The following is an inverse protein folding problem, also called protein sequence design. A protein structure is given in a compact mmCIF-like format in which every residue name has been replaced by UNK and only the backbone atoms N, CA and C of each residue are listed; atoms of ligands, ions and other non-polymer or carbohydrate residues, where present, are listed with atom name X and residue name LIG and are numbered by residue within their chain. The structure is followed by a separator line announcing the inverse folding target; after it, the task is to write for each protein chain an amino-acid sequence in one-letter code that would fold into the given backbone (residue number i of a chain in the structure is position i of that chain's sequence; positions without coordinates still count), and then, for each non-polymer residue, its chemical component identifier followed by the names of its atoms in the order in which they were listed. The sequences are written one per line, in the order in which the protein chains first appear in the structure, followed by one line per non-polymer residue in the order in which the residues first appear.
data_IF_888725448108
#
_entry.id   IF_888725448108
#
_cell.length_a   1.000
_cell.length_b   1.000
_cell.length_c   1.000
_cell.angle_alpha   90.00
_cell.angle_beta   90.00
_cell.angle_gamma   90.00
#
_symmetry.space_group_name_H-M   'P 1'
#
loop_
_entity.id
_entity.type
_entity.pdbx_description
1 polymer ?
#
# COMPACT_ATOMS: atom_id res chain seq x y z
N UNK A 1 13.88 -5.65 -6.42
CA UNK A 1 12.77 -5.45 -6.02
C UNK A 1 12.85 -3.97 -6.21
N UNK A 2 11.46 -3.56 -6.46
CA UNK A 2 11.16 -1.97 -6.58
C UNK A 2 10.17 -1.43 -5.43
N UNK A 3 10.46 -0.59 -4.77
CA UNK A 3 9.97 0.06 -3.37
C UNK A 3 9.51 1.26 -3.75
N UNK A 4 8.15 1.39 -3.87
CA UNK A 4 7.21 2.94 -4.14
C UNK A 4 6.98 3.42 -3.15
N UNK A 5 7.59 4.44 -2.57
CA UNK A 5 7.28 5.62 -1.39
C UNK A 5 6.19 6.64 -1.95
N UNK A 6 5.18 6.46 -1.61
CA UNK A 6 3.83 7.33 -1.80
C UNK A 6 4.27 8.71 -1.27
N UNK A 7 3.77 9.59 -1.97
CA UNK A 7 3.65 11.30 -1.56
C UNK A 7 2.57 11.53 -0.39
N UNK A 8 2.73 11.99 0.77
CA UNK A 8 1.41 11.85 1.81
C UNK A 8 0.42 13.12 0.18
N UNK A 9 -0.82 12.19 1.56
CA UNK A 9 -2.40 13.13 0.53
C UNK A 9 -2.32 14.28 1.46
N UNK A 10 -2.66 15.43 -0.20
CA UNK A 10 -2.66 16.54 0.69
C UNK A 10 -4.17 16.57 -0.13
N UNK A 11 -4.64 17.18 0.56
CA UNK A 11 -6.04 18.16 0.60
C UNK A 11 -6.56 19.12 0.77
N UNK A 12 -6.47 20.90 -0.08
CA UNK A 12 -6.81 21.54 0.42
C UNK A 12 -7.90 21.66 1.39
N UNK A 13 -7.48 22.22 2.57
CA UNK A 13 -8.49 22.46 3.41
C UNK A 13 -8.37 21.52 4.40
N UNK A 14 -7.54 20.02 4.48
CA UNK A 14 -7.97 18.78 5.27
C UNK A 14 -6.66 18.68 5.32
N UNK A 15 -6.06 19.35 6.18
CA UNK A 15 -4.73 18.80 6.96
C UNK A 15 -4.96 17.41 7.64
N UNK A 16 -6.12 16.86 8.32
CA UNK A 16 -5.72 15.78 8.98
C UNK A 16 -5.28 14.73 8.00
N UNK A 17 -5.46 14.87 6.60
CA UNK A 17 -5.61 13.67 5.95
C UNK A 17 -3.39 13.42 5.94
N UNK A 18 -2.51 14.83 5.93
CA UNK A 18 -0.86 14.92 5.49
C UNK A 18 -0.25 13.64 6.18
N UNK A 19 -0.92 12.56 7.28
CA UNK A 19 -0.38 11.56 7.96
C UNK A 19 -0.53 10.45 7.17
N UNK A 20 -1.18 10.57 5.90
CA UNK A 20 -1.97 8.89 5.13
C UNK A 20 -1.67 8.99 3.68
N UNK A 21 -0.87 8.11 2.72
CA UNK A 21 -0.57 8.18 1.68
C UNK A 21 -1.56 8.47 0.44
N UNK A 22 -1.37 9.25 -0.35
CA UNK A 22 -2.02 9.41 -1.28
C UNK A 22 -2.71 8.71 -2.17
N UNK A 23 -1.14 7.10 -2.13
CA UNK A 23 -2.23 5.96 -2.93
C UNK A 23 -1.13 5.33 -3.00
N UNK A 24 -1.36 3.69 -2.56
CA UNK A 24 -0.29 2.77 -2.67
C UNK A 24 0.06 1.82 -3.68
N UNK A 25 1.00 1.81 -3.73
CA UNK A 25 1.16 0.38 -5.14
C UNK A 25 2.48 -0.43 -4.01
N UNK A 26 1.61 -1.93 -4.61
CA UNK A 26 2.80 -2.89 -4.41
C UNK A 26 2.60 -3.64 -5.48
N UNK A 27 3.44 -4.26 -5.70
CA UNK A 27 4.40 -4.78 -6.77
C UNK A 27 4.89 -6.30 -6.58
N UNK A 28 5.15 -7.61 -7.44
CA UNK A 28 5.97 -8.33 -7.57
C UNK A 28 6.66 -8.49 -8.72
N UNK A 29 7.85 -8.95 -9.06
CA UNK A 29 8.35 -9.22 -9.83
C UNK A 29 9.27 -10.99 -10.04
N UNK A 30 8.48 -11.65 -11.09
CA UNK A 30 9.38 -12.61 -11.55
C UNK A 30 9.98 -12.54 -12.70
N UNK A 31 11.21 -13.80 -12.62
CA UNK A 31 11.39 -14.01 -14.19
C UNK A 31 11.65 -15.43 -14.05
N UNK A 32 11.39 -15.71 -15.47
CA UNK A 32 11.31 -16.83 -15.99
C UNK A 32 12.09 -17.28 -17.44
N UNK A 33 12.98 -17.82 -17.43
CA UNK A 33 13.97 -17.57 -18.10
C UNK A 33 14.37 -16.62 -18.91
N UNK A 34 13.63 -15.51 -19.97
CA UNK A 34 14.36 -14.50 -20.28
C UNK A 34 13.39 -13.77 -20.42
N UNK A 35 12.39 -14.01 -19.57
CA UNK A 35 11.31 -12.61 -19.15
C UNK A 35 10.63 -13.06 -17.86
N UNK A 36 10.59 -11.63 -17.66
CA UNK A 36 10.25 -10.80 -16.58
C UNK A 36 9.35 -10.20 -16.43
N UNK A 37 8.06 -10.29 -15.55
CA UNK A 37 6.66 -10.41 -15.39
C UNK A 37 6.82 -8.89 -14.13
N UNK A 38 6.54 -8.31 -14.34
CA UNK A 38 6.02 -7.29 -13.62
C UNK A 38 4.72 -7.09 -13.05
N UNK A 39 4.12 -7.50 -12.25
CA UNK A 39 2.85 -7.54 -11.24
C UNK A 39 3.20 -5.95 -11.10
N UNK A 40 1.91 -5.12 -10.59
CA UNK A 40 1.65 -4.36 -10.17
C UNK A 40 0.42 -3.63 -9.47
N UNK A 41 -0.51 -3.36 -8.52
CA UNK A 41 -1.70 -3.40 -8.03
C UNK A 41 -1.56 -1.79 -7.11
N UNK A 42 -2.47 -1.13 -7.98
CA UNK A 42 -2.61 -0.08 -7.37
C UNK A 42 -3.71 0.45 -6.42
N UNK A 43 -3.61 0.99 -5.00
CA UNK A 43 -4.93 1.03 -4.24
C UNK A 43 -5.01 2.40 -4.09
N UNK A 44 -6.21 3.09 -3.73
CA UNK A 44 -6.67 4.44 -3.75
C UNK A 44 -7.55 3.95 -2.58
N UNK A 45 -7.18 5.94 -2.00
CA UNK A 45 -8.01 5.77 -0.79
C UNK A 45 -9.43 5.85 -0.97
N UNK A 46 -10.23 5.26 0.04
CA UNK A 46 -11.47 5.63 0.28
C UNK A 46 -11.98 6.11 1.45
N UNK A 47 -12.23 7.63 1.10
CA UNK A 47 -12.26 8.71 2.11
C UNK A 47 -13.82 8.52 2.91
N UNK A 48 -14.49 7.55 2.84
CA UNK A 48 -15.80 7.08 3.41
C UNK A 48 -15.23 6.76 4.85
N UNK A 49 -14.27 6.21 4.48
CA UNK A 49 -13.95 4.96 5.69
C UNK A 49 -12.38 5.93 6.82
N UNK A 50 -12.63 7.36 6.20
CA UNK A 50 -11.77 8.04 7.24
C UNK A 50 -12.12 8.15 9.00
N UNK A 51 -11.06 7.92 10.12
CA UNK A 51 -11.70 7.48 11.05
C UNK A 51 -10.20 8.26 11.63
N UNK A 52 -10.88 8.90 12.70
CA UNK A 52 -9.94 9.69 13.87
C UNK A 52 -10.41 9.68 15.33
N UNK A 53 -9.50 8.63 15.96
CA UNK A 53 -9.62 7.81 17.63
C UNK A 53 -9.09 8.94 18.20
N UNK A 54 -9.39 10.10 18.80
CA UNK A 54 -8.04 10.88 19.79
C UNK A 54 -6.74 10.85 18.91
N UNK A 55 -5.93 9.98 18.93
CA UNK A 55 -4.38 10.33 18.56
C UNK A 55 -4.53 9.41 17.10
N UNK A 56 -5.13 8.44 17.03
CA UNK A 56 -5.20 7.84 15.68
C UNK A 56 -5.97 8.43 14.50
N UNK A 57 -5.05 8.13 13.31
CA UNK A 57 -5.96 8.44 12.24
C UNK A 57 -5.97 6.96 11.74
N UNK A 58 -6.62 6.97 10.55
CA UNK A 58 -7.01 5.56 9.79
C UNK A 58 -8.03 5.68 8.50
N UNK A 59 -7.29 5.12 7.44
CA UNK A 59 -7.96 5.27 6.48
C UNK A 59 -7.81 3.84 5.39
N UNK A 60 -9.11 3.26 4.84
CA UNK A 60 -8.90 1.97 3.76
C UNK A 60 -8.56 2.74 2.52
N UNK A 61 -7.74 1.94 1.78
CA UNK A 61 -7.67 1.66 0.52
C UNK A 61 -7.62 0.82 0.06
N UNK A 62 -8.50 0.72 -1.25
CA UNK A 62 -9.03 -0.24 -2.15
C UNK A 62 -8.31 -0.65 -3.42
N UNK A 63 -8.39 -1.80 -3.80
CA UNK A 63 -7.41 -2.18 -4.88
C UNK A 63 -8.50 -1.91 -6.23
N UNK A 64 -7.94 -0.98 -7.12
CA UNK A 64 -8.60 -1.21 -8.44
C UNK A 64 -9.01 -2.20 -9.11
N UNK A 65 -7.86 -3.49 -8.95
CA UNK A 65 -8.01 -4.70 -9.68
C UNK A 65 -9.06 -5.31 -8.90
N UNK A 66 -9.15 -6.03 -7.59
CA UNK A 66 -9.55 -7.02 -7.09
C UNK A 66 -10.32 -6.20 -5.85
N UNK A 67 -11.69 -6.41 -5.50
CA UNK A 67 -12.52 -5.40 -4.67
C UNK A 67 -12.09 -6.11 -3.43
N UNK A 68 -11.93 -7.78 -3.40
CA UNK A 68 -11.36 -8.63 -2.20
C UNK A 68 -10.30 -7.92 -1.18
N UNK A 69 -9.53 -7.11 -2.23
CA UNK A 69 -8.17 -6.56 -1.33
C UNK A 69 -8.83 -5.22 -0.86
N UNK A 70 -7.86 -4.71 0.15
CA UNK A 70 -8.12 -3.71 1.19
C UNK A 70 -6.64 -3.93 2.14
N UNK A 71 -6.05 -2.10 1.76
CA UNK A 71 -5.58 -1.87 3.20
C UNK A 71 -6.00 -1.14 4.08
N UNK A 72 -5.55 -1.29 5.13
CA UNK A 72 -5.78 -0.32 6.61
C UNK A 72 -4.47 0.20 6.32
N UNK A 73 -4.20 1.73 6.73
CA UNK A 73 -3.19 2.84 7.19
C UNK A 73 -3.41 3.27 8.28
N UNK A 74 -2.94 2.92 9.28
CA UNK A 74 -2.92 4.23 10.38
C UNK A 74 -1.32 4.85 11.13
N UNK A 75 -2.14 5.89 11.34
CA UNK A 75 -1.10 7.27 11.97
C UNK A 75 -1.52 7.50 13.28
N UNK A 76 -0.48 7.21 14.43
CA UNK A 76 -0.84 7.62 15.59
C UNK A 76 0.06 8.41 16.08
N UNK A 77 -0.20 9.76 16.48
CA UNK A 77 0.50 11.07 16.61
C UNK A 77 1.02 11.06 17.77
N UNK A 78 0.69 10.24 19.11
CA UNK A 78 1.38 9.98 20.14
C UNK A 78 2.53 9.17 20.37
N UNK A 79 2.63 8.10 19.71
CA UNK A 79 3.55 7.57 19.14
C UNK A 79 4.73 7.73 17.93
N UNK A 80 4.00 8.39 17.56
CA UNK A 80 4.28 8.92 15.73
C UNK A 80 4.72 7.31 15.11
N UNK A 81 4.02 6.65 15.52
CA UNK A 81 3.99 5.22 14.61
C UNK A 81 2.69 5.07 12.98
N UNK A 82 3.15 4.55 12.02
CA UNK A 82 2.02 4.25 11.06
C UNK A 82 2.10 2.81 11.17
N UNK A 83 0.77 2.56 11.09
CA UNK A 83 0.80 0.77 10.86
C UNK A 83 -0.26 0.53 9.77
N UNK A 84 -0.24 -0.69 9.46
CA UNK A 84 -0.22 -0.93 8.08
C UNK A 84 -0.88 -2.56 7.82
N UNK A 85 -2.11 -2.75 7.54
CA UNK A 85 -2.54 -4.28 7.62
C UNK A 85 -3.25 -4.35 5.72
N UNK A 86 -2.51 -5.11 5.36
CA UNK A 86 -3.36 -5.97 4.12
C UNK A 86 -4.39 -7.07 4.41
N UNK A 87 -5.55 -6.61 3.86
CA UNK A 87 -6.75 -8.11 3.97
C UNK A 87 -7.04 -8.40 2.54
N UNK A 88 -7.37 -9.40 2.50
CA UNK A 88 -8.25 -10.72 1.34
C UNK A 88 -9.37 -11.13 1.76
N UNK A 89 -10.87 -10.81 1.68
CA UNK A 89 -12.25 -11.42 1.58
C UNK A 89 -12.19 -11.29 3.54
N UNK A 90 -11.28 -9.96 4.13
CA UNK A 90 -11.14 -9.51 5.24
C UNK A 90 -10.56 -10.70 6.36
N UNK A 91 -9.61 -11.52 5.83
CA UNK A 91 -8.69 -12.49 6.47
C UNK A 91 -7.04 -11.11 6.43
N UNK A 92 -6.84 -10.99 7.25
CA UNK A 92 -5.68 -10.20 7.48
C UNK A 92 -4.57 -10.98 6.89
N UNK A 93 -3.62 -10.81 6.03
CA UNK A 93 -2.92 -11.84 5.22
C UNK A 93 -1.12 -10.89 5.12
N UNK A 94 -1.38 -9.70 5.74
CA UNK A 94 0.15 -8.61 5.91
C UNK A 94 -0.02 -7.80 6.56
N UNK A 95 0.78 -8.10 7.74
CA UNK A 95 1.18 -6.17 8.43
C UNK A 95 2.75 -5.61 8.65
N UNK A 96 2.91 -4.14 8.37
CA UNK A 96 3.72 -3.39 8.49
C UNK A 96 3.23 -2.67 9.30
N UNK A 97 4.80 -1.82 9.99
CA UNK A 97 4.74 -0.82 10.55
C UNK A 97 5.91 0.00 10.65
N UNK A 98 6.44 1.49 11.29
CA UNK A 98 7.38 2.23 10.86
C UNK A 98 7.18 3.32 11.93
N UNK A 99 8.39 4.13 12.21
CA UNK A 99 8.26 5.64 12.37
C UNK A 99 8.52 6.81 11.96
N UNK A 100 8.80 6.29 10.46
CA UNK A 100 9.52 6.94 9.53
C UNK A 100 8.78 6.79 8.56
N UNK A 101 8.17 8.01 7.53
CA UNK A 101 7.66 7.60 6.59
C UNK A 101 8.09 6.24 5.60
N UNK A 102 10.14 6.73 4.77
CA UNK A 102 10.61 6.48 4.41
C UNK A 102 10.06 4.58 4.58
N UNK A 103 10.67 4.69 5.58
CA UNK A 103 11.25 2.76 6.65
C UNK A 103 9.77 2.47 6.14
N UNK A 104 8.68 3.30 7.22
CA UNK A 104 7.34 2.27 6.99
C UNK A 104 6.72 1.84 5.22
N UNK A 105 6.99 2.44 4.23
CA UNK A 105 6.86 2.48 3.31
C UNK A 105 8.20 1.51 2.48
N UNK A 106 9.37 1.37 2.85
CA UNK A 106 10.11 -0.09 2.59
C UNK A 106 9.12 -1.11 3.20
N UNK A 107 8.91 -1.32 4.50
CA UNK A 107 8.81 -2.20 4.88
C UNK A 107 7.24 -2.99 4.22
N UNK A 108 6.38 -2.35 4.09
CA UNK A 108 5.19 -2.29 3.40
C UNK A 108 5.89 -2.76 1.65
N UNK A 109 6.27 -2.30 1.08
CA UNK A 109 7.01 -2.98 0.10
C UNK A 109 7.49 -4.05 -0.19
N UNK A 110 7.86 -5.04 1.19
CA UNK A 110 8.62 -5.72 1.52
C UNK A 110 7.31 -7.27 1.36
N UNK A 111 6.19 -6.71 1.57
CA UNK A 111 5.19 -7.58 1.72
C UNK A 111 4.17 -8.11 0.77
N UNK A 112 5.18 -7.16 -0.79
CA UNK A 112 4.96 -7.84 -2.25
C UNK A 112 2.84 -7.67 -2.05
N UNK A 113 2.79 -7.98 -3.53
CA UNK A 113 1.65 -8.91 -4.25
C UNK A 113 1.43 -10.45 -3.72
N UNK A 114 0.29 -10.30 -2.94
CA UNK A 114 0.08 -11.63 -2.44
C UNK A 114 -0.14 -12.88 -3.61
N UNK A 115 0.03 -14.03 -3.73
CA UNK A 115 -0.42 -14.72 -4.81
C UNK A 115 -2.12 -14.75 -4.83
N UNK A 116 -2.07 -14.84 -6.37
CA UNK A 116 -3.98 -14.57 -6.55
C UNK A 116 -4.55 -13.14 -6.76
N UNK A 117 -3.43 -12.31 -6.15
CA UNK A 117 -4.28 -11.03 -6.56
C UNK A 117 -3.95 -10.59 -7.46
N UNK A 118 -5.13 -9.78 -8.16
CA UNK A 118 -5.44 -9.11 -9.37
C UNK A 118 -4.63 -7.98 -9.36
N UNK A 119 -4.05 -7.80 -10.83
CA UNK A 119 -2.69 -6.58 -10.84
C UNK A 119 -2.85 -6.46 -12.51
N UNK A 120 -1.88 -5.13 -12.73
CA UNK A 120 -1.71 -4.78 -14.27
C UNK A 120 -0.36 -5.87 -14.27
N UNK A 121 -0.30 -6.22 -15.25
CA UNK A 121 1.24 -7.12 -15.98
C UNK A 121 2.02 -6.16 -16.72
N UNK A 122 3.49 -6.13 -16.77
CA UNK A 122 4.01 -5.88 -17.78
C UNK A 122 5.42 -6.79 -18.12
N UNK A 123 5.61 -6.85 -19.28
CA UNK A 123 6.47 -7.76 -19.29
C UNK A 123 7.63 -7.24 -20.52
N UNK A 124 8.80 -7.73 -19.61
CA UNK A 124 10.20 -7.28 -20.11
C UNK A 124 10.88 -8.99 -20.72
N UNK A 125 11.79 -8.41 -21.93
CA UNK A 125 12.51 -9.77 -22.22
C UNK A 125 13.68 -9.14 -22.54
N UNK A 126 14.82 -10.13 -21.95
CA UNK A 126 16.64 -9.45 -21.79
C UNK A 126 16.68 -10.27 -23.34
N UNK A 127 17.23 -9.66 -24.36
CA UNK A 127 18.35 -9.62 -25.11
C UNK A 127 19.45 -10.42 -24.73
N UNK A 128 19.92 -11.27 -25.17
CA UNK A 128 21.63 -11.69 -24.27
C UNK A 128 22.49 -10.58 -24.60
#
# INVERSE_FOLDING_TARGET
MVIFIPKKLEVTGRSEFNNLPLNVLLNKVKKEGKVTTHGIALYEPDFSTFLVTENKKQLVYKSIYDPRYELVISYDSYTSLYDYHKYCDREEIGIAFGYDWKVFFIHVGALFLSDGEKCSLEYSYSSE
#
